data_IF_530238453349
#
_entry.id   IF_530238453349
#
_cell.length_a   1.000
_cell.length_b   1.000
_cell.length_c   1.000
_cell.angle_alpha   90.00
_cell.angle_beta   90.00
_cell.angle_gamma   90.00
#
_symmetry.space_group_name_H-M   'P 1'
#
loop_
_entity.id
_entity.type
_entity.pdbx_description
1 polymer ?
#
# COMPACT_ATOMS: atom_id res chain seq x y z
N UNK A 1 -67.59 12.70 -55.63
CA UNK A 1 -67.24 11.83 -54.60
C UNK A 1 -65.57 12.87 -54.04
N UNK A 2 -65.14 12.63 -52.89
CA UNK A 2 -64.29 13.23 -52.09
C UNK A 2 -64.01 12.46 -50.82
N UNK A 3 -62.74 12.02 -50.93
CA UNK A 3 -62.40 11.25 -50.24
C UNK A 3 -61.81 11.51 -48.57
N UNK A 4 -62.15 10.88 -47.79
CA UNK A 4 -62.13 10.98 -46.70
C UNK A 4 -60.31 10.64 -46.20
N UNK A 5 -59.46 11.79 -45.55
CA UNK A 5 -58.47 11.97 -44.82
C UNK A 5 -58.70 11.05 -43.45
N UNK A 6 -58.08 10.02 -43.13
CA UNK A 6 -58.10 9.85 -41.77
C UNK A 6 -57.42 10.25 -40.82
N UNK A 7 -57.36 11.03 -39.86
CA UNK A 7 -56.70 11.81 -38.65
C UNK A 7 -55.64 10.27 -37.97
N UNK A 8 -54.68 9.83 -37.92
CA UNK A 8 -53.77 8.86 -37.26
C UNK A 8 -54.34 10.10 -35.77
N UNK A 9 -54.02 9.72 -34.47
CA UNK A 9 -53.84 9.66 -33.21
C UNK A 9 -52.79 10.28 -33.36
N UNK A 10 -52.49 11.74 -32.20
CA UNK A 10 -51.59 12.43 -31.85
C UNK A 10 -50.88 12.14 -30.72
N UNK A 11 -49.89 11.71 -30.75
CA UNK A 11 -48.97 11.26 -29.63
C UNK A 11 -48.45 11.85 -28.87
N UNK A 12 -48.56 12.10 -27.31
CA UNK A 12 -48.08 13.13 -26.41
C UNK A 12 -46.59 13.16 -26.77
N UNK A 13 -46.32 14.11 -26.30
CA UNK A 13 -44.67 14.08 -25.86
C UNK A 13 -44.55 13.47 -24.72
N UNK A 14 -44.66 13.46 -23.85
CA UNK A 14 -44.20 12.11 -23.08
C UNK A 14 -43.93 10.73 -22.87
N UNK A 15 -44.81 10.46 -24.38
CA UNK A 15 -44.90 9.37 -25.23
C UNK A 15 -44.00 8.89 -26.11
N UNK A 16 -43.78 10.24 -27.10
CA UNK A 16 -42.53 10.20 -27.53
C UNK A 16 -40.95 10.00 -27.19
N UNK A 17 -41.15 10.82 -25.70
CA UNK A 17 -39.40 10.82 -25.35
C UNK A 17 -39.31 9.60 -24.48
N UNK A 18 -40.06 9.02 -23.93
CA UNK A 18 -40.43 7.43 -23.27
C UNK A 18 -39.77 6.34 -24.54
N UNK A 19 -40.40 6.35 -25.80
CA UNK A 19 -40.14 5.63 -26.78
C UNK A 19 -38.63 6.16 -27.09
N UNK A 20 -38.24 7.32 -27.18
CA UNK A 20 -37.13 7.60 -27.38
C UNK A 20 -35.89 7.04 -26.61
N UNK A 21 -36.32 7.33 -25.49
CA UNK A 21 -34.91 6.87 -23.99
C UNK A 21 -35.40 5.30 -24.21
N UNK A 22 -36.45 4.59 -24.36
CA UNK A 22 -36.29 3.02 -24.60
C UNK A 22 -35.77 2.69 -26.19
N UNK A 23 -35.41 3.01 -27.10
CA UNK A 23 -34.96 2.61 -27.83
C UNK A 23 -33.62 3.45 -28.02
N UNK A 24 -32.85 4.03 -27.03
CA UNK A 24 -31.54 4.07 -27.09
C UNK A 24 -31.07 3.49 -25.59
N UNK A 25 -31.72 2.71 -24.88
CA UNK A 25 -31.57 2.48 -23.64
C UNK A 25 -31.33 0.58 -23.81
N UNK A 26 -32.62 0.19 -24.52
CA UNK A 26 -32.60 -0.93 -24.77
C UNK A 26 -31.49 -1.55 -25.76
N UNK A 27 -31.19 -0.84 -26.29
CA UNK A 27 -29.71 -1.79 -27.76
C UNK A 27 -28.80 -1.58 -26.48
N UNK A 28 -28.45 -0.61 -25.64
CA UNK A 28 -27.46 -0.36 -24.86
C UNK A 28 -27.49 -1.92 -24.30
N UNK A 29 -28.33 -1.88 -23.03
CA UNK A 29 -28.29 -2.99 -22.56
C UNK A 29 -28.07 -4.29 -23.16
N UNK A 30 -28.63 -4.75 -24.31
CA UNK A 30 -28.75 -5.78 -25.08
C UNK A 30 -27.37 -6.07 -25.35
N UNK A 31 -26.81 -5.13 -25.91
CA UNK A 31 -25.26 -5.03 -25.82
C UNK A 31 -24.35 -5.51 -25.03
N UNK A 32 -24.78 -4.93 -23.90
CA UNK A 32 -23.91 -5.46 -22.52
C UNK A 32 -24.52 -6.99 -22.12
N UNK A 33 -25.29 -7.13 -22.00
CA UNK A 33 -25.62 -8.29 -21.63
C UNK A 33 -24.89 -9.20 -22.87
N UNK A 34 -24.67 -9.35 -24.36
CA UNK A 34 -23.71 -9.91 -24.90
C UNK A 34 -22.52 -9.99 -24.80
N UNK A 35 -21.98 -8.66 -24.08
CA UNK A 35 -20.40 -8.35 -23.96
C UNK A 35 -20.36 -9.34 -22.22
N UNK A 36 -20.46 -9.09 -21.79
CA UNK A 36 -20.55 -9.82 -20.57
C UNK A 36 -20.95 -11.57 -20.64
N UNK A 37 -22.07 -12.00 -21.31
CA UNK A 37 -22.39 -13.44 -21.43
C UNK A 37 -20.88 -13.66 -22.67
N UNK A 38 -20.57 -13.25 -23.53
CA UNK A 38 -18.85 -13.08 -23.87
C UNK A 38 -18.38 -13.70 -23.75
N UNK A 39 -18.05 -12.56 -22.51
CA UNK A 39 -16.50 -12.90 -21.70
C UNK A 39 -16.64 -14.13 -21.03
N UNK A 40 -17.92 -14.22 -20.26
CA UNK A 40 -18.46 -15.78 -19.54
C UNK A 40 -18.01 -16.87 -20.28
N UNK A 41 -18.95 -16.92 -21.15
CA UNK A 41 -18.74 -17.71 -22.25
C UNK A 41 -17.25 -18.46 -22.52
N UNK A 42 -16.50 -17.62 -23.32
CA UNK A 42 -14.98 -17.46 -23.78
C UNK A 42 -13.98 -17.56 -22.34
N UNK A 43 -14.46 -17.61 -21.30
CA UNK A 43 -13.50 -17.75 -20.08
C UNK A 43 -13.96 -19.37 -20.08
N UNK A 44 -13.91 -20.23 -20.44
CA UNK A 44 -13.11 -21.51 -20.11
C UNK A 44 -11.33 -21.35 -19.80
N UNK A 45 -11.43 -22.10 -18.58
CA UNK A 45 -10.02 -22.28 -18.39
C UNK A 45 -9.30 -23.58 -19.08
N UNK A 46 -9.04 -23.28 -20.39
CA UNK A 46 -7.91 -24.26 -20.74
C UNK A 46 -7.19 -24.35 -20.01
N UNK A 47 -7.26 -25.44 -18.92
CA UNK A 47 -5.90 -26.21 -18.73
C UNK A 47 -5.63 -27.25 -19.69
N UNK A 48 -4.30 -27.13 -20.25
CA UNK A 48 -3.77 -27.87 -20.64
C UNK A 48 -2.81 -28.24 -19.54
N UNK A 49 -2.26 -29.37 -19.32
CA UNK A 49 -0.87 -29.98 -18.78
C UNK A 49 -0.35 -30.21 -19.74
N UNK A 50 1.04 -29.22 -20.63
CA UNK A 50 2.12 -29.84 -21.07
C UNK A 50 3.38 -29.30 -20.98
N UNK A 51 3.72 -30.10 -20.44
CA UNK A 51 5.49 -30.03 -20.19
C UNK A 51 6.50 -29.75 -21.40
N UNK A 52 7.92 -29.10 -20.78
CA UNK A 52 8.85 -29.37 -21.34
C UNK A 52 9.00 -28.72 -22.79
N UNK A 53 8.83 -27.77 -23.21
CA UNK A 53 9.70 -27.31 -24.78
C UNK A 53 10.27 -26.06 -24.72
N UNK A 54 11.70 -25.61 -24.27
CA UNK A 54 12.05 -24.55 -24.52
C UNK A 54 13.87 -24.46 -24.22
N UNK A 55 14.47 -25.77 -24.26
CA UNK A 55 15.83 -26.29 -24.15
C UNK A 55 16.33 -26.38 -25.72
N UNK A 56 15.51 -26.26 -27.09
CA UNK A 56 16.23 -26.14 -28.08
C UNK A 56 16.36 -24.86 -28.70
N UNK A 57 15.84 -23.76 -28.52
CA UNK A 57 16.00 -22.35 -29.21
C UNK A 57 17.23 -21.51 -29.03
N UNK A 58 17.87 -22.02 -28.28
CA UNK A 58 19.62 -21.37 -27.55
C UNK A 58 20.63 -21.88 -28.21
N UNK A 59 20.48 -23.05 -28.60
CA UNK A 59 21.91 -24.20 -29.32
C UNK A 59 21.86 -23.75 -30.79
N UNK A 60 21.03 -23.02 -31.68
CA UNK A 60 20.96 -22.79 -32.90
C UNK A 60 21.50 -21.08 -33.33
N UNK A 61 21.56 -20.51 -32.49
CA UNK A 61 22.14 -19.49 -32.76
C UNK A 61 24.56 -19.39 -32.57
N UNK A 62 24.31 -20.23 -32.20
CA UNK A 62 26.05 -19.98 -31.51
C UNK A 62 26.39 -20.94 -32.77
N UNK A 63 26.51 -21.80 -33.33
CA UNK A 63 26.94 -22.64 -34.06
C UNK A 63 27.22 -21.85 -35.72
N UNK A 64 27.18 -20.69 -35.66
CA UNK A 64 27.69 -19.94 -36.98
C UNK A 64 28.71 -18.91 -36.72
N UNK A 65 29.30 -18.89 -35.42
CA UNK A 65 30.53 -17.77 -35.60
C UNK A 65 31.79 -18.44 -35.30
N UNK A 66 31.86 -19.78 -35.47
CA UNK A 66 33.04 -20.47 -35.14
C UNK A 66 34.37 -20.26 -36.34
N UNK A 67 33.83 -20.08 -37.41
CA UNK A 67 34.52 -20.05 -38.71
C UNK A 67 35.67 -19.27 -39.21
N UNK A 68 36.02 -18.27 -37.85
CA UNK A 68 37.39 -17.76 -38.42
C UNK A 68 37.63 -17.13 -37.21
N UNK A 69 38.72 -17.74 -36.72
CA UNK A 69 40.15 -17.24 -36.25
C UNK A 69 40.56 -18.37 -35.31
N UNK A 70 42.33 -18.43 -36.49
CA UNK A 70 43.43 -19.38 -35.47
C UNK A 70 44.13 -18.70 -34.68
N UNK A 71 45.00 -19.89 -34.13
CA UNK A 71 46.10 -19.82 -33.18
C UNK A 71 46.56 -18.83 -31.87
N UNK A 72 45.86 -19.22 -30.63
CA UNK A 72 46.50 -19.26 -29.52
C UNK A 72 45.56 -20.10 -28.43
N UNK A 73 46.26 -21.09 -27.55
CA UNK A 73 45.74 -22.03 -26.51
C UNK A 73 45.23 -20.66 -25.26
N UNK A 74 44.02 -21.12 -25.11
CA UNK A 74 43.53 -20.50 -23.32
C UNK A 74 44.17 -20.34 -22.54
N UNK A 75 43.36 -19.24 -21.90
CA UNK A 75 44.88 -19.04 -20.64
C UNK A 75 44.23 -20.33 -19.15
N UNK A 76 44.51 -20.22 -18.70
CA UNK A 76 44.04 -21.73 -17.51
C UNK A 76 42.58 -20.65 -16.76
N UNK A 77 41.58 -21.32 -16.72
CA UNK A 77 40.01 -20.87 -15.92
C UNK A 77 40.52 -19.94 -14.54
N UNK A 78 39.48 -19.19 -14.40
CA UNK A 78 40.10 -18.48 -13.18
C UNK A 78 39.58 -19.20 -11.91
N UNK A 79 40.35 -19.46 -10.73
CA UNK A 79 39.54 -20.36 -9.65
C UNK A 79 38.43 -19.85 -9.21
N UNK A 80 37.17 -20.82 -8.79
CA UNK A 80 36.35 -20.45 -8.32
C UNK A 80 35.87 -19.32 -7.15
N UNK A 81 34.80 -18.31 -7.51
CA UNK A 81 34.49 -17.34 -6.43
C UNK A 81 34.36 -17.75 -5.27
N UNK A 82 35.79 -17.54 -3.76
CA UNK A 82 35.16 -18.18 -2.86
C UNK A 82 33.45 -17.74 -2.73
N UNK A 83 32.92 -18.77 -1.70
CA UNK A 83 31.38 -18.31 -1.64
C UNK A 83 31.44 -17.35 -0.75
N UNK A 84 30.37 -16.89 -1.17
CA UNK A 84 30.46 -15.87 -0.02
C UNK A 84 30.07 -16.05 1.23
N UNK A 85 30.51 -15.21 2.25
CA UNK A 85 30.52 -15.80 3.47
C UNK A 85 28.83 -16.05 4.25
N UNK A 86 28.57 -16.77 5.00
CA UNK A 86 27.35 -17.01 5.25
C UNK A 86 26.95 -15.77 5.64
N UNK A 87 25.62 -15.60 5.45
CA UNK A 87 24.72 -14.36 5.59
C UNK A 87 24.72 -14.65 6.94
N UNK A 88 25.20 -13.56 7.65
CA UNK A 88 24.29 -13.61 8.89
C UNK A 88 23.37 -13.51 9.15
N UNK A 89 22.34 -14.90 9.50
CA UNK A 89 21.21 -14.29 9.72
C UNK A 89 20.75 -13.56 10.84
N UNK A 90 20.07 -12.63 10.86
CA UNK A 90 20.18 -11.68 11.72
C UNK A 90 19.16 -12.65 12.87
N UNK A 91 19.85 -12.19 14.45
CA UNK A 91 19.14 -12.71 15.17
C UNK A 91 17.92 -12.42 15.15
N UNK A 92 16.38 -13.67 16.14
CA UNK A 92 15.53 -13.53 15.85
C UNK A 92 15.23 -12.07 16.64
N UNK A 93 13.77 -11.41 15.86
CA UNK A 93 13.43 -10.47 17.04
C UNK A 93 12.20 -10.65 17.68
N UNK A 94 12.84 -10.30 18.88
CA UNK A 94 11.93 -10.27 20.19
C UNK A 94 11.23 -9.29 20.10
N UNK A 95 10.72 -8.63 21.61
CA UNK A 95 9.71 -7.90 21.85
C UNK A 95 10.50 -6.76 22.74
N UNK A 96 11.66 -7.05 23.19
CA UNK A 96 12.35 -6.19 23.74
C UNK A 96 13.26 -5.09 22.53
N UNK A 97 13.42 -5.56 21.77
CA UNK A 97 13.65 -4.98 20.13
C UNK A 97 12.54 -3.83 19.05
N UNK A 98 11.40 -3.66 19.81
CA UNK A 98 10.11 -3.51 19.64
C UNK A 98 10.22 -2.44 20.51
N UNK A 99 9.89 -1.20 19.69
CA UNK A 99 9.58 0.23 20.79
C UNK A 99 7.93 0.93 20.17
N UNK A 100 7.24 0.89 20.77
CA UNK A 100 5.74 1.69 20.53
C UNK A 100 5.66 3.25 20.79
N UNK A 101 5.62 4.16 19.98
CA UNK A 101 5.27 5.20 19.39
C UNK A 101 3.70 5.30 19.76
N UNK A 102 2.69 5.01 20.80
CA UNK A 102 1.27 5.61 20.72
C UNK A 102 0.81 6.63 20.59
N UNK A 103 0.26 6.82 19.86
CA UNK A 103 -0.16 8.31 19.37
C UNK A 103 -1.79 8.59 20.34
N UNK A 104 -1.91 9.43 20.01
CA UNK A 104 -3.01 10.10 21.20
C UNK A 104 -4.72 10.14 20.37
N UNK A 105 -5.59 9.32 21.29
CA UNK A 105 -7.02 9.78 20.55
C UNK A 105 -7.17 11.18 20.12
N UNK A 106 -7.32 11.34 19.15
CA UNK A 106 -8.73 12.34 18.32
C UNK A 106 -9.43 12.65 19.53
N UNK A 107 -10.13 12.13 20.66
CA UNK A 107 -10.87 12.48 21.64
C UNK A 107 -10.33 13.57 22.20
N UNK A 108 -8.73 13.28 22.80
CA UNK A 108 -8.16 14.29 23.54
C UNK A 108 -7.42 15.34 22.78
N UNK A 109 -7.48 15.76 21.77
CA UNK A 109 -7.15 16.78 21.39
C UNK A 109 -7.49 17.84 21.32
N UNK A 110 -8.87 18.42 22.55
CA UNK A 110 -9.12 19.55 22.58
C UNK A 110 -8.40 19.61 24.01
N UNK A 111 -8.28 18.64 24.95
CA UNK A 111 -8.04 18.96 26.44
C UNK A 111 -6.03 18.56 26.15
N UNK A 112 -5.58 18.92 24.97
CA UNK A 112 -4.07 18.69 25.01
C UNK A 112 -3.16 19.90 24.64
N UNK A 113 -3.78 21.15 24.40
CA UNK A 113 -3.16 21.94 23.56
C UNK A 113 -1.91 22.72 24.30
N UNK A 114 -2.00 22.11 26.08
CA UNK A 114 -0.54 22.04 26.84
C UNK A 114 0.68 21.13 27.10
N UNK A 115 0.71 19.84 25.97
CA UNK A 115 2.11 19.46 25.50
C UNK A 115 2.77 19.94 24.94
N UNK A 116 3.93 20.68 25.71
CA UNK A 116 4.89 21.92 24.82
C UNK A 116 5.93 20.99 23.99
N UNK A 117 5.79 20.41 22.93
CA UNK A 117 6.75 20.68 21.28
C UNK A 117 5.82 21.72 20.82
N UNK A 118 6.80 22.86 20.53
CA UNK A 118 6.36 24.31 19.55
C UNK A 118 6.77 23.72 18.39
N UNK A 119 5.51 23.55 17.33
CA UNK A 119 4.99 23.10 16.10
C UNK A 119 5.10 24.58 15.91
N UNK A 120 5.01 25.77 16.39
CA UNK A 120 4.61 27.07 15.85
C UNK A 120 5.52 27.64 14.75
N UNK A 121 6.78 27.08 14.36
CA UNK A 121 7.69 27.14 13.26
C UNK A 121 7.50 26.82 11.92
N UNK A 122 6.46 25.55 12.15
CA UNK A 122 5.98 24.38 10.98
C UNK A 122 5.05 25.64 10.27
N UNK A 123 5.24 26.11 8.86
CA UNK A 123 3.79 26.31 8.23
C UNK A 123 2.54 25.18 8.38
N UNK A 124 1.11 25.37 8.50
CA UNK A 124 0.04 24.69 7.98
C UNK A 124 -0.82 25.20 7.72
N UNK A 125 -1.25 25.30 6.30
CA UNK A 125 -2.40 25.60 5.41
C UNK A 125 -3.75 24.95 5.54
N UNK A 126 -3.53 23.41 5.45
CA UNK A 126 -4.75 22.05 5.65
C UNK A 126 -5.56 22.93 6.10
N UNK A 127 -7.24 22.98 5.69
CA UNK A 127 -8.15 23.65 5.82
C UNK A 127 -9.24 23.06 7.19
N UNK A 128 -9.00 21.22 6.82
CA UNK A 128 -9.94 20.47 7.25
C UNK A 128 -8.82 19.86 8.72
N UNK A 129 -7.92 20.14 8.80
CA UNK A 129 -7.04 19.06 9.21
C UNK A 129 -6.32 20.41 10.73
N UNK A 130 -5.78 19.20 11.51
CA UNK A 130 -5.52 19.96 12.83
C UNK A 130 -3.73 19.86 12.98
N UNK A 131 -3.03 21.37 13.39
CA UNK A 131 -1.92 21.54 13.39
C UNK A 131 -0.90 20.70 14.23
N UNK A 132 -1.56 19.69 15.26
CA UNK A 132 -0.94 19.04 15.80
C UNK A 132 0.06 17.30 14.96
N UNK A 133 -0.94 17.41 14.28
CA UNK A 133 -0.79 16.41 12.96
C UNK A 133 0.83 16.37 12.93
N UNK A 134 1.32 17.66 12.60
CA UNK A 134 2.77 17.96 12.80
C UNK A 134 3.84 17.54 13.55
N UNK A 135 3.14 17.52 15.29
CA UNK A 135 3.60 16.67 16.31
C UNK A 135 3.45 15.49 16.40
N UNK A 136 2.21 15.18 16.18
CA UNK A 136 2.06 13.39 16.16
C UNK A 136 2.92 12.53 14.37
N UNK A 137 3.75 13.19 13.57
CA UNK A 137 4.16 12.80 12.41
C UNK A 137 6.04 12.77 13.03
N UNK A 138 5.95 13.44 14.28
CA UNK A 138 7.46 13.44 14.66
C UNK A 138 7.75 12.11 15.51
N UNK A 139 6.41 11.22 15.80
CA UNK A 139 6.60 10.57 17.17
C UNK A 139 7.99 9.20 16.82
N UNK A 140 8.08 9.01 15.60
CA UNK A 140 9.07 8.01 14.94
C UNK A 140 10.40 8.84 15.84
N UNK A 141 10.80 9.88 14.92
CA UNK A 141 12.03 10.11 15.19
C UNK A 141 12.23 10.89 16.69
N UNK A 142 11.12 11.14 17.00
CA UNK A 142 11.37 11.52 18.61
C UNK A 142 11.78 10.44 19.51
N UNK A 143 11.00 9.18 19.37
CA UNK A 143 11.12 7.60 20.01
C UNK A 143 12.78 7.41 19.07
N UNK A 144 13.34 7.53 18.21
CA UNK A 144 14.63 7.30 17.75
C UNK A 144 15.57 8.21 18.48
N UNK A 145 15.22 9.51 18.95
CA UNK A 145 15.92 10.20 19.62
C UNK A 145 16.35 9.43 20.90
N UNK A 146 15.78 8.72 21.47
CA UNK A 146 15.79 8.46 23.16
C UNK A 146 17.19 7.38 23.09
N UNK A 147 17.72 7.26 21.66
CA UNK A 147 18.92 6.75 21.94
C UNK A 147 18.93 5.11 22.42
N UNK A 148 17.86 4.54 22.42
CA UNK A 148 17.33 3.18 22.72
C UNK A 148 18.56 2.12 21.92
N UNK A 149 19.14 1.70 22.64
CA UNK A 149 20.43 0.74 21.66
C UNK A 149 20.37 -0.64 20.87
N UNK A 150 19.37 -1.02 21.37
CA UNK A 150 18.74 -2.42 21.12
C UNK A 150 17.35 -2.12 20.43
N UNK A 151 16.85 -1.04 19.90
CA UNK A 151 15.54 -0.62 19.22
C UNK A 151 16.01 -1.35 17.63
N UNK A 152 15.23 -2.06 16.85
CA UNK A 152 15.48 -2.77 15.77
C UNK A 152 13.63 -1.94 15.07
N UNK A 153 13.04 -1.79 15.80
CA UNK A 153 11.97 -1.49 14.99
C UNK A 153 11.00 -0.52 16.00
N UNK A 154 10.48 0.83 15.32
CA UNK A 154 9.84 1.66 16.02
C UNK A 154 8.48 1.51 15.53
N UNK A 155 7.20 1.13 16.44
CA UNK A 155 5.98 1.15 15.75
C UNK A 155 5.00 2.03 16.19
N UNK A 156 4.21 2.42 15.49
CA UNK A 156 3.17 3.68 15.82
C UNK A 156 1.74 2.96 15.30
N UNK A 157 0.91 3.79 16.47
CA UNK A 157 -0.38 3.34 16.24
C UNK A 157 -0.93 4.20 17.10
N UNK A 158 -2.46 4.09 16.88
CA UNK A 158 -3.45 4.72 17.80
C UNK A 158 -3.81 3.89 18.86
N UNK A 159 -4.65 5.01 20.18
CA UNK A 159 -4.55 4.19 21.96
C UNK A 159 -6.06 3.87 21.44
N UNK A 160 -6.21 3.61 20.49
CA UNK A 160 -7.79 2.91 20.05
C UNK A 160 -7.06 1.35 19.24
N UNK A 161 -5.49 1.10 18.77
CA UNK A 161 -4.99 0.24 17.84
C UNK A 161 -5.28 -0.67 19.05
N UNK A 162 -5.50 -1.84 18.36
CA UNK A 162 -5.20 -3.46 19.44
C UNK A 162 -4.20 -3.79 18.40
N UNK A 163 -3.17 -4.02 19.06
CA UNK A 163 -2.13 -4.70 18.44
C UNK A 163 -1.85 -6.40 18.47
N UNK A 164 -1.51 -6.95 18.05
CA UNK A 164 -1.15 -8.84 18.63
C UNK A 164 0.47 -8.92 18.75
N UNK A 165 1.14 -8.92 19.65
CA UNK A 165 2.47 -8.63 19.38
C UNK A 165 3.65 -9.91 18.90
N UNK A 166 2.81 -11.13 19.09
CA UNK A 166 3.36 -12.36 18.55
C UNK A 166 3.55 -12.51 17.53
N UNK A 167 2.19 -11.86 16.76
CA UNK A 167 2.58 -12.28 15.27
C UNK A 167 2.92 -10.94 14.73
N UNK A 168 2.83 -9.63 15.28
CA UNK A 168 3.74 -8.51 14.87
C UNK A 168 5.52 -9.04 14.85
N UNK A 169 5.70 -9.76 15.79
CA UNK A 169 7.31 -10.59 16.05
C UNK A 169 7.50 -11.36 14.85
N UNK A 170 6.33 -12.23 14.17
CA UNK A 170 6.49 -13.16 13.39
C UNK A 170 6.72 -12.15 12.12
N UNK A 171 5.88 -11.30 11.79
CA UNK A 171 5.85 -10.54 10.76
C UNK A 171 7.44 -9.72 10.52
N UNK A 172 7.58 -9.05 11.47
CA UNK A 172 9.24 -8.34 11.55
C UNK A 172 10.24 -9.44 11.78
N UNK A 173 10.37 -10.23 11.97
CA UNK A 173 11.23 -11.30 12.31
C UNK A 173 11.70 -11.93 10.67
N UNK A 174 10.52 -11.88 9.68
CA UNK A 174 11.02 -12.11 8.30
C UNK A 174 12.08 -11.22 7.79
N UNK A 175 12.14 -9.69 7.76
CA UNK A 175 12.60 -8.71 7.48
C UNK A 175 14.19 -8.29 7.77
N UNK A 176 15.07 -8.23 7.21
CA UNK A 176 16.55 -7.50 8.02
C UNK A 176 16.36 -6.07 8.57
N UNK A 177 15.92 -6.09 9.59
CA UNK A 177 15.95 -4.83 10.54
C UNK A 177 16.94 -3.81 10.41
N UNK A 178 18.11 -4.40 9.45
CA UNK A 178 19.17 -3.76 8.83
C UNK A 178 18.97 -2.87 7.90
N UNK A 179 18.25 -2.97 6.89
CA UNK A 179 17.62 -2.46 5.57
C UNK A 179 16.33 -1.24 6.34
N UNK A 180 16.42 -0.81 5.24
CA UNK A 180 15.39 0.56 5.38
C UNK A 180 13.65 0.15 5.07
N UNK A 181 12.85 -0.71 6.17
CA UNK A 181 12.12 -1.13 5.96
C UNK A 181 10.77 -0.12 6.90
N UNK A 182 9.88 0.62 5.71
CA UNK A 182 8.51 0.66 6.09
C UNK A 182 7.27 -0.45 5.98
N UNK A 183 6.90 -0.75 6.78
CA UNK A 183 5.89 -1.64 6.78
C UNK A 183 4.57 -1.60 7.73
N UNK A 184 3.48 -1.97 6.68
CA UNK A 184 2.09 -1.90 7.08
C UNK A 184 0.87 -2.02 5.82
N UNK A 185 0.21 -1.11 5.99
CA UNK A 185 -1.13 -1.65 4.99
C UNK A 185 -1.51 -0.16 4.67
N UNK A 186 -2.14 0.24 3.17
CA UNK A 186 -3.20 0.99 3.08
C UNK A 186 -4.70 0.93 4.03
N UNK A 187 -5.67 1.66 3.30
CA UNK A 187 -6.41 1.64 4.00
C UNK A 187 -7.37 0.47 3.29
N UNK A 188 -8.61 -0.19 4.09
CA UNK A 188 -9.87 -1.06 3.34
C UNK A 188 -10.37 -0.07 2.78
N UNK A 189 -10.58 1.58 2.68
CA UNK A 189 -11.78 2.12 2.21
C UNK A 189 -10.87 2.44 0.79
N UNK A 190 -11.42 2.17 -0.79
CA UNK A 190 -10.85 2.83 -1.68
C UNK A 190 -10.87 4.44 -1.94
N UNK A 191 -11.44 4.99 -1.51
CA UNK A 191 -11.87 6.32 -1.18
C UNK A 191 -10.57 7.28 -0.10
N UNK A 192 -10.32 6.25 0.80
CA UNK A 192 -9.31 6.56 1.46
C UNK A 192 -8.06 6.83 1.11
N UNK A 193 -7.73 6.11 0.28
CA UNK A 193 -6.48 5.57 -0.66
C UNK A 193 -6.54 6.43 -2.10
N UNK A 194 -7.41 6.93 -2.62
CA UNK A 194 -7.43 7.77 -3.49
C UNK A 194 -6.84 9.33 -3.02
N UNK A 195 -7.84 9.53 -1.36
CA UNK A 195 -7.79 10.92 -1.17
C UNK A 195 -6.04 11.36 -0.95
N UNK A 196 -5.30 9.73 -0.63
CA UNK A 196 -4.13 9.89 0.32
C UNK A 196 -3.29 9.70 -0.77
N UNK A 197 -2.91 7.86 -0.49
CA UNK A 197 -1.80 7.05 -1.35
C UNK A 197 -2.08 5.86 -0.99
N UNK A 198 -1.99 4.88 -1.68
CA UNK A 198 -2.04 3.60 -2.22
C UNK A 198 -0.56 3.26 -1.30
N UNK A 199 0.40 3.66 -1.30
CA UNK A 199 1.64 3.75 -0.53
C UNK A 199 1.92 4.05 0.69
N UNK A 200 0.56 4.61 1.43
CA UNK A 200 0.49 5.23 2.61
C UNK A 200 0.27 4.23 3.28
N UNK A 201 1.17 4.34 4.63
CA UNK A 201 0.26 3.17 5.80
C UNK A 201 -0.45 4.25 6.92
N UNK A 202 -1.94 3.92 7.23
CA UNK A 202 -2.57 4.63 7.94
C UNK A 202 -2.03 4.21 9.03
N UNK A 203 -2.03 5.36 10.09
CA UNK A 203 -1.38 5.13 11.46
C UNK A 203 -2.59 4.15 12.50
N UNK A 204 -3.77 4.51 12.51
CA UNK A 204 -4.81 3.69 12.73
C UNK A 204 -4.60 2.39 12.85
N UNK A 205 -4.56 1.76 11.12
CA UNK A 205 -4.02 0.29 11.75
C UNK A 205 -2.60 -0.13 12.00
N UNK A 206 -1.82 0.81 12.40
CA UNK A 206 -0.72 0.54 13.06
C UNK A 206 0.69 0.33 11.68
N UNK A 207 1.82 0.92 11.84
CA UNK A 207 2.98 0.42 11.45
C UNK A 207 3.95 0.81 11.91
N UNK A 208 5.36 -0.42 11.06
CA UNK A 208 6.86 -0.06 11.71
C UNK A 208 7.51 0.63 10.57
N UNK A 209 8.52 1.18 11.65
CA UNK A 209 9.57 1.89 10.71
C UNK A 209 10.68 0.87 11.21
N UNK A 210 11.84 0.44 10.16
CA UNK A 210 13.35 0.20 10.37
C UNK A 210 14.48 1.22 11.33
N UNK A 211 15.32 0.61 12.60
CA UNK A 211 16.15 1.39 12.99
C UNK A 211 16.92 2.23 11.38
N UNK A 212 17.12 1.74 11.10
CA UNK A 212 18.41 2.62 9.90
C UNK A 212 17.23 3.33 9.09
N UNK A 213 15.61 3.43 8.63
CA UNK A 213 14.84 4.41 8.28
C UNK A 213 14.96 5.29 9.25
N UNK A 214 14.69 4.94 10.53
CA UNK A 214 13.58 6.12 11.34
C UNK A 214 15.34 6.97 11.40
N UNK A 215 16.54 6.69 11.31
CA UNK A 215 17.73 7.46 11.53
C UNK A 215 17.82 8.56 10.00
N UNK A 216 17.62 8.07 9.35
CA UNK A 216 17.00 8.68 8.00
C UNK A 216 15.78 9.91 8.03
N UNK A 217 14.86 9.31 8.54
CA UNK A 217 13.78 9.68 8.99
C UNK A 217 13.81 11.29 9.64
N UNK A 218 14.91 11.02 11.03
CA UNK A 218 15.32 11.74 11.71
C UNK A 218 15.51 13.04 11.26
N UNK A 219 16.90 12.58 10.30
CA UNK A 219 17.47 13.94 9.82
C UNK A 219 16.95 14.77 8.72
N UNK A 220 15.99 14.15 8.48
CA UNK A 220 15.32 15.01 7.05
C UNK A 220 13.83 15.40 7.21
N UNK A 221 13.11 14.64 8.16
CA UNK A 221 11.39 14.72 8.64
C UNK A 221 11.32 16.42 8.46
N UNK A 222 12.47 17.39 9.78
CA UNK A 222 11.88 18.65 9.15
C UNK A 222 11.52 19.31 8.50
N UNK A 223 12.67 19.29 6.65
CA UNK A 223 12.43 20.07 5.81
C UNK A 223 11.52 19.06 5.08
N UNK A 224 10.91 17.61 5.27
CA UNK A 224 10.20 17.47 4.46
C UNK A 224 8.94 17.80 4.72
N UNK A 225 8.26 17.99 6.17
CA UNK A 225 7.30 18.27 6.44
C UNK A 225 6.92 19.76 6.01
N UNK A 226 8.44 20.77 6.55
CA UNK A 226 7.95 22.26 5.91
C UNK A 226 8.06 22.52 4.16
N UNK A 227 8.24 21.41 3.34
CA UNK A 227 7.77 21.03 2.19
C UNK A 227 6.42 21.06 1.65
N UNK A 228 5.59 20.34 2.32
CA UNK A 228 4.56 19.17 2.54
C UNK A 228 3.23 20.07 2.96
N UNK A 229 3.47 22.09 3.80
CA UNK A 229 2.27 22.20 4.72
C UNK A 229 0.70 22.31 4.45
N UNK A 230 0.50 21.92 3.40
CA UNK A 230 -0.82 21.64 3.14
C UNK A 230 -1.28 20.12 2.85
N UNK A 231 -0.53 18.92 3.44
CA UNK A 231 -1.17 17.61 4.07
C UNK A 231 -2.15 17.66 4.92
N UNK A 232 -2.83 16.79 5.08
CA UNK A 232 -3.55 16.66 5.86
C UNK A 232 -3.39 15.97 7.58
N UNK A 233 -3.01 15.23 7.52
CA UNK A 233 -2.76 14.38 8.81
C UNK A 233 -0.96 13.95 8.92
N UNK A 234 -0.88 13.23 10.20
CA UNK A 234 0.41 12.96 10.59
C UNK A 234 1.06 11.24 9.41
N UNK A 235 0.28 11.07 8.87
CA UNK A 235 0.35 9.60 7.86
C UNK A 235 0.58 10.48 6.51
N UNK A 236 -0.04 11.10 6.19
CA UNK A 236 0.47 11.57 5.06
C UNK A 236 1.82 12.14 4.58
N UNK A 237 2.07 13.12 6.19
CA UNK A 237 3.23 13.09 6.19
C UNK A 237 4.71 12.33 6.22
N UNK A 238 4.20 11.55 7.20
CA UNK A 238 5.27 10.68 6.60
C UNK A 238 5.29 9.78 5.65
N UNK A 239 4.26 9.61 4.54
CA UNK A 239 4.57 8.72 3.26
C UNK A 239 4.77 10.06 2.57
N UNK A 240 4.84 11.54 2.67
CA UNK A 240 5.64 12.19 1.82
C UNK A 240 6.85 11.98 2.19
N UNK A 241 7.80 11.94 3.55
CA UNK A 241 8.43 11.94 3.65
C UNK A 241 9.29 10.49 3.29
N UNK A 242 8.65 9.08 3.22
CA UNK A 242 9.05 8.28 2.71
C UNK A 242 9.36 8.39 1.23
N UNK A 243 8.41 8.61 0.66
CA UNK A 243 9.01 8.87 -1.14
C UNK A 243 10.31 9.68 -1.25
N UNK A 244 9.96 10.91 -0.17
CA UNK A 244 11.62 11.51 -0.45
C UNK A 244 13.07 10.76 -0.63
N UNK A 245 12.47 9.80 0.71
CA UNK A 245 13.43 9.05 1.27
C UNK A 245 13.44 8.25 0.32
N UNK A 246 12.91 7.73 -0.76
CA UNK A 246 12.38 6.40 -1.83
C UNK A 246 12.81 5.21 -1.09
N UNK A 247 12.26 5.20 0.01
CA UNK A 247 11.52 3.98 0.44
C UNK A 247 9.83 3.65 0.37
N UNK A 248 9.70 2.50 -0.59
CA UNK A 248 8.53 1.92 -0.92
C UNK A 248 7.52 1.19 0.13
N UNK A 249 6.63 0.65 0.34
CA UNK A 249 5.56 0.61 1.06
C UNK A 249 5.92 -1.01 1.53
N UNK A 250 6.48 -1.70 2.46
CA UNK A 250 6.51 -3.01 2.24
C UNK A 250 4.85 -3.47 2.58
N UNK A 251 4.40 -3.86 1.99
CA UNK A 251 2.68 -3.65 2.63
C UNK A 251 2.76 -5.46 3.30
N UNK A 252 2.11 -5.21 4.47
CA UNK A 252 1.58 -6.29 4.65
C UNK A 252 -0.16 -6.48 5.51
N UNK A 253 -0.73 -7.11 4.84
CA UNK A 253 -2.30 -7.77 4.99
C UNK A 253 -3.20 -7.87 6.22
N UNK A 254 -2.17 -7.87 7.29
CA UNK A 254 -2.74 -8.31 8.74
C UNK A 254 -2.78 -6.68 9.49
N UNK A 255 -2.24 -6.03 9.04
CA UNK A 255 -2.84 -4.09 9.90
C UNK A 255 -3.86 -3.58 9.32
N UNK A 256 -4.73 -3.01 9.82
CA UNK A 256 -6.24 -2.99 9.26
C UNK A 256 -6.37 -1.42 10.16
N UNK A 257 -7.33 -0.75 9.19
CA UNK A 257 -7.38 0.48 9.98
C UNK A 257 -8.93 0.61 10.18
N UNK A 258 -9.11 -0.24 9.23
CA UNK A 258 -11.21 -0.31 9.45
C UNK A 258 -11.82 0.78 9.13
N UNK A 259 -11.43 1.33 7.96
CA UNK A 259 -12.39 2.18 7.53
C UNK A 259 -13.42 1.82 6.39
N UNK A 260 -14.11 0.47 7.20
CA UNK A 260 -15.46 -0.10 6.70
C UNK A 260 -16.63 0.23 7.42
N UNK A 261 -17.52 0.35 6.63
CA UNK A 261 -18.88 0.68 7.38
C UNK A 261 -19.67 -0.78 7.50
N UNK A 262 -20.13 -1.09 8.61
CA UNK A 262 -21.35 -2.22 8.81
C UNK A 262 -20.32 -2.95 9.98
N UNK A 263 -20.23 -3.98 9.91
CA UNK A 263 -19.52 -4.59 10.87
C UNK A 263 -18.50 -5.95 10.02
N UNK A 264 -17.46 -5.84 11.81
CA UNK A 264 -16.11 -6.06 11.10
C UNK A 264 -16.09 -7.70 10.66
N UNK A 265 -17.80 -8.58 11.15
CA UNK A 265 -17.45 -9.85 10.47
C UNK A 265 -17.12 -10.63 9.52
N UNK A 266 -17.62 -9.49 8.11
CA UNK A 266 -16.83 -9.53 6.80
C UNK A 266 -15.32 -9.70 6.73
N UNK A 267 -15.11 -8.33 6.85
CA UNK A 267 -13.58 -8.30 7.06
C UNK A 267 -12.94 -9.59 7.86
N UNK A 268 -13.00 -9.90 9.00
CA UNK A 268 -12.42 -11.02 9.67
C UNK A 268 -12.98 -12.47 9.09
N UNK A 269 -14.18 -12.75 8.55
CA UNK A 269 -14.05 -13.66 8.20
C UNK A 269 -13.21 -14.03 6.93
N UNK A 270 -13.16 -12.97 5.53
CA UNK A 270 -12.41 -13.10 4.61
C UNK A 270 -10.58 -12.40 4.91
N UNK A 271 -10.27 -12.49 6.21
CA UNK A 271 -9.04 -12.29 6.18
C UNK A 271 -7.47 -13.47 5.69
N UNK A 272 -7.04 -12.75 4.95
CA UNK A 272 -5.99 -13.76 4.12
C UNK A 272 -5.56 -14.50 5.45
N UNK A 273 -4.66 -15.97 4.63
CA UNK A 273 -3.77 -16.63 5.62
C UNK A 273 -2.54 -16.05 5.66
N UNK A 274 -2.90 -14.76 6.48
CA UNK A 274 -1.68 -14.26 6.90
C UNK A 274 -1.94 -13.76 8.37
N UNK A 275 -0.74 -13.46 9.65
CA UNK A 275 -0.82 -12.95 10.61
C UNK A 275 -1.52 -11.93 10.80
N UNK A 276 -2.96 -11.83 11.63
CA UNK A 276 -3.48 -10.43 12.25
C UNK A 276 -2.51 -10.16 12.50
N UNK A 277 -2.07 -8.82 12.59
CA UNK A 277 -1.23 -7.75 13.27
C UNK A 277 -1.84 -7.03 14.20
N UNK A 278 -2.69 -6.24 13.42
CA UNK A 278 -3.42 -4.68 14.57
C UNK A 278 -5.13 -4.04 13.67
N UNK A 279 -5.89 -4.43 14.33
CA UNK A 279 -7.13 -3.93 14.27
C UNK A 279 -7.22 -2.62 14.99
N UNK A 280 -8.31 -1.56 14.43
CA UNK A 280 -8.37 -0.32 14.45
C UNK A 280 -10.16 -0.23 14.56
N UNK A 281 -11.04 0.94 14.61
CA UNK A 281 -10.85 1.12 16.09
C UNK A 281 -11.90 0.26 16.50
N UNK A 282 -11.29 -0.51 17.60
CA UNK A 282 -12.47 -1.47 18.41
C UNK A 282 -13.74 -0.45 19.51
#
# INVERSE_FOLDING_TARGET
MKAAAGGGPKESPTASLLRFVLLLLLPLTVLYIFYTLHVILSSHPSCLPMATSNALAVSRLTNNYNNLTSSMPPPPPPPPPLPPPPLAVPAATTLQHVVFGITASARLWEKRKESRADTSDFPYTHWRGHRLTIRISHIVSETFRLGLPDARWFVMGDDDTVFLPDNLLVVLGRLDHRQPYYVGSPSESHLQNIHFSYEMVFGGGGFAISRPLAARLERMQDACIRRYLSLYGSDDRIQACMAELGVPLTRHRGFHQYDVYGDLLGLLAAHPIAPLVSLHHL
#
